data_IF_957718169032
#
_entry.id   IF_957718169032
#
_cell.length_a   1.000
_cell.length_b   1.000
_cell.length_c   1.000
_cell.angle_alpha   90.00
_cell.angle_beta   90.00
_cell.angle_gamma   90.00
#
_symmetry.space_group_name_H-M   'P 1'
#
loop_
_entity.id
_entity.type
_entity.pdbx_description
1 polymer ?
#
# COMPACT_ATOMS: atom_id res chain seq x y z
N UNK A 1 -33.09 36.71 6.70
CA UNK A 1 -32.35 37.21 5.40
C UNK A 1 -30.92 36.74 4.92
N UNK A 2 -30.60 35.29 4.31
CA UNK A 2 -29.44 34.48 4.59
C UNK A 2 -28.61 35.10 2.96
N UNK A 3 -27.71 36.30 3.79
CA UNK A 3 -26.55 36.68 2.37
C UNK A 3 -26.08 35.52 1.69
N UNK A 4 -26.20 35.77 0.84
CA UNK A 4 -25.62 34.38 -0.63
C UNK A 4 -24.05 34.82 -0.52
N UNK A 5 -23.12 34.41 0.55
CA UNK A 5 -21.67 34.52 0.33
C UNK A 5 -21.28 33.82 -0.51
N UNK A 6 -21.61 32.62 -1.45
CA UNK A 6 -21.17 32.58 -2.23
C UNK A 6 -20.06 33.33 -3.56
N UNK A 7 -20.85 34.99 -3.12
CA UNK A 7 -19.88 35.43 -4.39
C UNK A 7 -18.67 35.80 -3.57
N UNK A 8 -18.05 35.58 -2.29
CA UNK A 8 -16.76 36.15 -1.45
C UNK A 8 -15.94 34.92 -1.66
N UNK A 9 -16.31 33.58 -2.67
CA UNK A 9 -15.46 32.16 -2.60
C UNK A 9 -14.65 32.60 -4.06
N UNK A 10 -13.39 32.58 -3.67
CA UNK A 10 -12.64 32.58 -4.80
C UNK A 10 -12.67 30.85 -5.42
N UNK A 11 -12.61 30.30 -6.79
CA UNK A 11 -12.66 29.08 -7.20
C UNK A 11 -11.58 28.56 -6.76
N UNK A 12 -11.28 27.75 -6.30
CA UNK A 12 -9.93 26.69 -5.42
C UNK A 12 -9.87 25.20 -6.32
N UNK A 13 -9.29 25.31 -7.47
CA UNK A 13 -9.28 23.89 -8.35
C UNK A 13 -7.62 23.60 -8.45
N UNK A 14 -7.35 22.25 -8.15
CA UNK A 14 -6.59 21.29 -8.08
C UNK A 14 -6.32 19.92 -8.50
N UNK A 15 -5.10 19.80 -9.59
CA UNK A 15 -5.23 18.57 -9.92
C UNK A 15 -4.76 17.34 -9.00
N UNK A 16 -5.70 16.60 -8.88
CA UNK A 16 -5.30 15.69 -7.64
C UNK A 16 -4.07 14.54 -8.21
N UNK A 17 -4.34 14.00 -9.53
CA UNK A 17 -3.41 13.71 -10.20
C UNK A 17 -1.65 13.68 -10.57
N UNK A 18 -1.53 15.54 -11.02
CA UNK A 18 -0.81 15.92 -10.80
C UNK A 18 0.15 16.19 -9.58
N UNK A 19 -0.66 16.55 -8.31
CA UNK A 19 -0.33 16.52 -6.89
C UNK A 19 0.23 15.12 -6.36
N UNK A 20 -0.49 13.64 -6.90
CA UNK A 20 0.28 13.10 -6.64
C UNK A 20 0.94 12.23 -7.11
N UNK A 21 1.49 12.68 -8.40
CA UNK A 21 2.71 12.52 -8.99
C UNK A 21 3.71 13.42 -8.33
N UNK A 22 3.79 14.31 -8.19
CA UNK A 22 4.43 15.49 -7.38
C UNK A 22 4.39 14.87 -5.53
N UNK A 23 3.77 14.00 -5.09
CA UNK A 23 4.20 13.62 -3.98
C UNK A 23 4.90 11.79 -3.92
N UNK A 24 4.37 11.19 -5.24
CA UNK A 24 5.39 9.83 -5.25
C UNK A 24 6.80 10.23 -5.82
N UNK A 25 7.33 11.72 -6.20
CA UNK A 25 8.30 12.02 -6.99
C UNK A 25 8.99 12.12 -5.78
N UNK A 26 8.39 13.25 -4.92
CA UNK A 26 8.85 13.55 -3.82
C UNK A 26 9.93 12.45 -2.76
N UNK A 27 8.75 11.41 -2.67
CA UNK A 27 9.26 10.15 -1.91
C UNK A 27 10.19 9.12 -2.42
N UNK A 28 10.38 8.74 -3.69
CA UNK A 28 11.38 8.37 -4.51
C UNK A 28 12.75 9.65 -4.18
N UNK A 29 12.43 10.57 -4.25
CA UNK A 29 14.09 11.64 -4.03
C UNK A 29 14.19 11.49 -2.40
N UNK A 30 13.66 11.43 -1.49
CA UNK A 30 13.62 10.99 -0.01
C UNK A 30 14.39 9.64 0.15
N UNK A 31 14.15 8.57 -0.35
CA UNK A 31 14.82 7.34 -0.58
C UNK A 31 16.31 7.12 -0.87
N UNK A 32 16.25 8.22 -1.85
CA UNK A 32 18.11 8.28 -2.35
C UNK A 32 18.50 7.79 -3.25
N UNK A 33 19.36 7.98 -4.06
CA UNK A 33 19.78 6.91 -5.43
C UNK A 33 20.53 5.87 -5.34
N UNK A 34 20.54 5.53 -3.77
CA UNK A 34 21.35 4.20 -3.60
C UNK A 34 20.12 3.37 -3.34
N UNK A 35 18.77 3.58 -3.11
CA UNK A 35 17.49 2.76 -3.16
C UNK A 35 16.98 2.09 -4.41
N UNK A 36 17.22 0.77 -4.02
CA UNK A 36 16.70 -0.27 -5.16
C UNK A 36 15.64 -1.34 -4.70
N UNK A 37 14.87 -0.23 -5.55
CA UNK A 37 13.21 -1.08 -4.92
C UNK A 37 13.19 -2.78 -5.33
N UNK A 38 13.87 -2.91 -6.22
CA UNK A 38 13.64 -4.57 -6.21
C UNK A 38 14.24 -5.36 -5.44
N UNK A 39 15.48 -4.75 -4.38
CA UNK A 39 15.84 -5.21 -2.96
C UNK A 39 14.82 -4.84 -2.24
N UNK A 40 14.30 -4.02 -2.04
CA UNK A 40 13.35 -3.68 -1.22
C UNK A 40 12.38 -4.72 -1.24
N UNK A 41 11.32 -5.14 -2.65
CA UNK A 41 10.19 -5.65 -2.59
C UNK A 41 10.78 -7.41 -2.17
N UNK A 42 11.92 -7.98 -2.37
CA UNK A 42 12.33 -9.00 -1.65
C UNK A 42 12.55 -9.25 -0.88
N UNK A 43 13.15 -8.46 -0.01
CA UNK A 43 13.27 -8.08 1.35
C UNK A 43 11.84 -8.10 2.37
N UNK A 44 10.62 -7.77 1.68
CA UNK A 44 9.38 -7.67 1.75
C UNK A 44 8.97 -9.32 1.51
N UNK A 45 9.03 -9.99 0.57
CA UNK A 45 8.45 -11.42 0.55
C UNK A 45 9.10 -12.08 1.58
N UNK A 46 10.94 -11.75 1.79
CA UNK A 46 11.27 -12.35 2.63
C UNK A 46 10.88 -12.46 4.17
N UNK A 47 10.40 -11.21 4.26
CA UNK A 47 10.27 -10.97 6.05
C UNK A 47 8.59 -11.27 5.90
N UNK A 48 7.99 -11.44 4.78
CA UNK A 48 6.56 -12.54 4.75
C UNK A 48 6.75 -13.65 5.32
N UNK A 49 7.36 -14.33 4.00
CA UNK A 49 7.82 -15.97 4.47
C UNK A 49 8.13 -16.35 5.85
N UNK A 50 9.01 -15.34 6.46
CA UNK A 50 9.26 -15.73 8.16
C UNK A 50 8.17 -15.04 8.89
N UNK A 51 7.49 -14.55 8.47
CA UNK A 51 6.26 -14.06 9.15
C UNK A 51 5.52 -15.52 9.77
N UNK A 52 5.21 -16.20 8.43
CA UNK A 52 4.32 -17.27 8.48
C UNK A 52 5.28 -18.58 8.69
N UNK A 53 6.27 -18.52 9.13
CA UNK A 53 7.57 -19.73 9.54
C UNK A 53 7.22 -20.22 10.55
N UNK A 54 7.51 -21.66 10.78
CA UNK A 54 7.64 -22.16 12.09
C UNK A 54 5.92 -22.02 12.68
N UNK A 55 4.62 -22.26 12.24
CA UNK A 55 3.40 -22.16 12.08
C UNK A 55 3.29 -23.75 13.29
N UNK A 56 2.63 -23.59 14.20
CA UNK A 56 2.00 -24.80 14.69
C UNK A 56 1.17 -25.59 14.04
N UNK A 57 0.21 -26.48 14.15
CA UNK A 57 -1.08 -26.96 13.48
C UNK A 57 -2.03 -25.85 13.54
N UNK A 58 -1.86 -25.21 15.17
CA UNK A 58 -3.64 -24.82 15.24
C UNK A 58 -3.56 -23.22 14.63
N UNK A 59 -2.21 -22.69 14.73
CA UNK A 59 -1.66 -21.47 13.85
C UNK A 59 -1.79 -21.49 11.69
N UNK A 60 -1.48 -22.67 11.99
CA UNK A 60 -1.68 -22.70 10.09
C UNK A 60 -2.63 -23.22 9.75
N UNK A 61 -3.26 -23.98 10.61
CA UNK A 61 -5.14 -23.88 10.61
C UNK A 61 -5.78 -22.41 10.41
N UNK A 62 -5.43 -21.56 11.34
CA UNK A 62 -6.08 -20.31 11.25
C UNK A 62 -4.94 -19.46 9.88
N UNK A 63 -3.90 -19.50 9.30
CA UNK A 63 -3.43 -19.18 8.47
C UNK A 63 -4.43 -19.73 7.12
N UNK A 64 -4.71 -20.65 7.01
CA UNK A 64 -5.38 -21.31 5.76
C UNK A 64 -6.93 -20.73 5.69
N UNK A 65 -7.48 -20.45 6.81
CA UNK A 65 -8.77 -19.94 6.87
C UNK A 65 -8.40 -18.63 6.23
N UNK A 66 -7.29 -18.03 7.01
CA UNK A 66 -6.93 -16.07 6.35
C UNK A 66 -6.80 -16.23 4.96
N UNK A 67 -6.25 -16.85 4.44
CA UNK A 67 -6.42 -17.22 3.19
C UNK A 67 -6.97 -17.30 2.35
N UNK A 68 -7.61 -18.58 2.60
CA UNK A 68 -9.19 -18.78 1.93
C UNK A 68 -10.21 -17.66 1.80
N UNK A 69 -10.06 -16.63 2.68
CA UNK A 69 -11.00 -15.75 2.75
C UNK A 69 -10.76 -14.60 2.30
N UNK A 70 -9.56 -14.60 1.45
CA UNK A 70 -8.65 -13.56 1.02
C UNK A 70 -8.36 -12.63 1.91
N UNK A 71 -7.94 -12.80 3.32
CA UNK A 71 -7.79 -12.01 4.13
C UNK A 71 -6.12 -11.80 4.48
N UNK A 72 -5.57 -12.58 3.98
CA UNK A 72 -4.10 -12.83 3.96
C UNK A 72 -3.89 -13.29 2.04
N UNK A 73 -2.60 -12.89 1.77
CA UNK A 73 -2.30 -13.29 0.50
C UNK A 73 -1.44 -14.82 0.56
N UNK A 74 -2.24 -15.28 -0.42
CA UNK A 74 -1.46 -17.03 -0.53
C UNK A 74 -0.36 -16.31 -1.28
N UNK A 75 1.01 -17.33 -0.32
CA UNK A 75 2.35 -16.67 -0.28
C UNK A 75 3.25 -16.97 -1.57
N UNK A 76 2.82 -17.03 -2.99
CA UNK A 76 2.88 -17.06 -4.16
C UNK A 76 4.07 -15.68 -4.01
N UNK A 77 5.01 -15.49 -4.86
CA UNK A 77 5.81 -14.28 -5.04
C UNK A 77 5.13 -13.69 -6.04
N UNK A 78 4.31 -12.62 -5.68
CA UNK A 78 4.01 -11.59 -6.96
C UNK A 78 2.54 -11.23 -7.11
N UNK A 79 2.00 -11.62 -5.93
CA UNK A 79 0.12 -11.06 -6.03
C UNK A 79 -0.05 -10.34 -4.55
N UNK A 80 -0.69 -8.75 -4.49
CA UNK A 80 -1.68 -8.14 -3.92
C UNK A 80 -2.41 -8.78 -4.42
N UNK A 81 -3.73 -9.21 -3.60
CA UNK A 81 -4.93 -9.40 -2.96
C UNK A 81 -5.49 -9.44 -4.32
N UNK A 82 -6.25 -10.59 -5.28
CA UNK A 82 -7.17 -10.20 -6.14
C UNK A 82 -8.50 -9.39 -5.64
N UNK A 83 -8.48 -8.06 -5.41
CA UNK A 83 -9.54 -6.87 -5.53
C UNK A 83 -10.56 -7.52 -6.50
#
# INVERSE_FOLDING_TARGET
MNQDRTTELVPFTIDLTFEEARRRAAVVAALGPDWDPMAALRGEDEAYTLLYSGLDADQQRAYDRLVAAGVLPDGDPGRAAAH
#
